data_IF_326827646780
#
_entry.id   IF_326827646780
#
_cell.length_a   1.000
_cell.length_b   1.000
_cell.length_c   1.000
_cell.angle_alpha   90.00
_cell.angle_beta   90.00
_cell.angle_gamma   90.00
#
_symmetry.space_group_name_H-M   'P 1'
#
loop_
_entity.id
_entity.type
_entity.pdbx_description
1 polymer ?
#
# COMPACT_ATOMS: atom_id res chain seq x y z
N UNK A 1 -3.35 15.92 19.49
CA UNK A 1 -3.27 15.87 17.73
C UNK A 1 -2.24 16.19 16.71
N UNK A 2 -2.55 17.46 16.01
CA UNK A 2 -1.91 17.89 15.24
C UNK A 2 -0.56 17.56 15.66
N UNK A 3 0.53 18.07 16.17
CA UNK A 3 2.01 16.93 16.17
C UNK A 3 1.89 15.85 16.02
N UNK A 4 1.14 14.74 16.43
CA UNK A 4 1.17 13.21 16.60
C UNK A 4 0.74 12.77 14.75
N UNK A 5 0.03 13.60 14.08
CA UNK A 5 -0.26 13.34 12.85
C UNK A 5 1.22 14.65 11.78
N UNK A 6 1.69 15.13 12.34
CA UNK A 6 2.98 16.05 11.92
C UNK A 6 4.23 15.11 12.30
N UNK A 7 4.41 14.24 13.24
CA UNK A 7 5.17 13.02 13.33
C UNK A 7 5.33 11.64 12.62
N UNK A 8 3.93 11.37 12.50
CA UNK A 8 3.04 10.04 11.43
C UNK A 8 3.82 10.45 9.84
N UNK A 9 3.66 11.50 9.87
CA UNK A 9 3.87 11.92 8.18
C UNK A 9 5.30 12.32 8.03
N UNK A 10 6.32 12.72 8.94
CA UNK A 10 7.42 13.32 8.62
C UNK A 10 8.29 12.03 8.99
N UNK A 11 7.93 10.49 9.78
CA UNK A 11 8.15 9.90 9.81
C UNK A 11 8.69 8.69 8.34
N UNK A 12 6.90 8.51 7.70
CA UNK A 12 6.92 8.01 6.46
C UNK A 12 7.63 9.13 5.43
N UNK A 13 7.75 10.18 5.31
CA UNK A 13 8.45 11.00 4.03
C UNK A 13 10.16 10.78 4.71
N UNK A 14 10.57 10.76 5.65
CA UNK A 14 11.78 10.28 5.94
C UNK A 14 12.33 8.91 5.55
N UNK A 15 11.51 7.54 5.89
CA UNK A 15 12.01 6.80 5.51
C UNK A 15 11.72 5.93 3.99
N UNK A 16 10.82 6.41 3.95
CA UNK A 16 10.61 6.43 2.49
C UNK A 16 11.46 7.19 1.60
N UNK A 17 11.87 8.53 1.76
CA UNK A 17 12.99 9.11 0.93
C UNK A 17 14.30 8.41 1.23
N UNK A 18 14.63 7.13 1.46
CA UNK A 18 15.49 6.14 1.22
C UNK A 18 15.54 5.35 0.63
N UNK A 19 14.04 5.49 -0.27
CA UNK A 19 14.09 4.38 -1.14
C UNK A 19 14.90 4.73 -2.44
N UNK A 20 15.41 4.06 -3.47
CA UNK A 20 15.72 4.03 -4.60
C UNK A 20 14.79 4.52 -5.63
N UNK A 21 14.96 5.67 -6.52
CA UNK A 21 14.14 5.94 -7.42
C UNK A 21 13.35 5.19 -8.33
N UNK A 22 13.75 3.65 -8.67
CA UNK A 22 12.98 2.69 -9.27
C UNK A 22 12.12 1.99 -8.20
N UNK A 23 12.42 2.21 -6.93
CA UNK A 23 11.28 1.16 -6.15
C UNK A 23 10.37 2.54 -5.33
N UNK A 24 10.10 3.25 -5.93
CA UNK A 24 9.19 4.40 -5.20
C UNK A 24 7.82 4.24 -5.94
N UNK A 25 7.37 3.06 -5.80
CA UNK A 25 6.00 2.68 -6.33
C UNK A 25 5.39 2.23 -5.24
N UNK A 26 4.20 2.98 -4.54
CA UNK A 26 3.11 2.15 -4.14
C UNK A 26 2.19 1.36 -5.17
N UNK A 27 1.94 0.09 -4.53
CA UNK A 27 1.29 -1.16 -5.30
C UNK A 27 0.62 -1.49 -4.30
N UNK A 28 -1.33 -0.99 -4.36
CA UNK A 28 -2.33 -1.65 -4.06
C UNK A 28 -3.40 -1.80 -5.04
N UNK A 29 -4.59 -3.01 -4.38
CA UNK A 29 -5.36 -3.33 -4.78
C UNK A 29 -6.34 -2.52 -5.74
N UNK A 30 -6.85 -1.27 -4.53
CA UNK A 30 -7.45 -0.42 -5.09
C UNK A 30 -6.47 0.98 -4.99
N UNK A 31 -7.03 2.33 -5.82
CA UNK A 31 -6.13 3.42 -6.58
C UNK A 31 -6.78 4.51 -4.59
N UNK A 32 -6.64 4.03 -3.74
CA UNK A 32 -7.16 4.77 -2.65
C UNK A 32 -5.66 5.70 -1.88
N UNK A 33 -4.68 5.78 -2.70
CA UNK A 33 -3.31 6.34 -1.29
C UNK A 33 -2.53 7.73 -2.66
N UNK A 34 -3.46 8.07 -3.19
CA UNK A 34 -2.85 9.31 -3.75
C UNK A 34 -2.49 9.96 -3.37
N UNK A 35 -3.27 10.38 -2.39
CA UNK A 35 -2.59 12.08 -1.35
C UNK A 35 -1.28 11.81 -0.77
N UNK A 36 -1.36 9.98 0.03
CA UNK A 36 -0.26 9.76 0.30
C UNK A 36 1.10 9.70 -0.47
N UNK A 37 0.81 9.40 -1.76
CA UNK A 37 2.05 8.98 -2.86
C UNK A 37 2.55 10.72 -3.45
N UNK A 38 1.35 11.27 -3.61
CA UNK A 38 1.96 13.18 -3.47
C UNK A 38 2.83 13.10 -2.58
N UNK A 39 2.44 12.70 -1.39
CA UNK A 39 2.94 14.06 -0.78
C UNK A 39 4.26 13.01 0.23
N UNK A 40 5.01 12.20 -0.26
CA UNK A 40 5.88 11.60 -0.14
C UNK A 40 6.63 11.23 -1.54
N UNK A 41 6.44 11.68 -2.69
CA UNK A 41 7.23 11.63 -3.95
C UNK A 41 7.32 10.23 -4.23
N UNK A 42 6.37 9.43 -4.19
CA UNK A 42 6.05 8.02 -4.44
C UNK A 42 5.02 8.01 -5.64
N UNK A 43 5.17 6.95 -6.46
CA UNK A 43 4.09 6.55 -7.37
C UNK A 43 3.18 5.78 -7.36
N UNK A 44 1.89 5.95 -7.48
CA UNK A 44 0.35 5.01 -7.08
C UNK A 44 0.73 4.35 -8.65
N UNK A 45 0.40 3.29 -8.14
CA UNK A 45 -0.21 1.90 -9.17
C UNK A 45 -1.15 1.04 -8.41
N UNK A 46 -2.19 0.38 -8.95
CA UNK A 46 -3.09 0.18 -8.63
C UNK A 46 -4.08 -0.57 -9.45
N UNK A 47 -4.93 -1.90 -9.19
CA UNK A 47 -5.27 -2.53 -9.90
C UNK A 47 -6.59 -2.26 -10.20
N UNK A 48 -7.59 -1.61 -9.94
CA UNK A 48 -8.57 -0.76 -9.92
C UNK A 48 -8.86 0.54 -9.33
N UNK A 49 -8.96 1.45 -10.00
CA UNK A 49 -9.70 2.93 -9.59
C UNK A 49 -10.84 2.79 -8.55
N UNK A 50 -10.55 3.46 -7.41
CA UNK A 50 -11.93 4.11 -6.46
C UNK A 50 -13.18 3.96 -7.58
N UNK A 51 -14.47 3.03 -6.72
CA UNK A 51 -15.38 3.02 -7.67
C UNK A 51 -15.81 2.20 -9.20
N UNK A 52 -14.88 1.77 -9.01
CA UNK A 52 -14.38 0.86 -10.48
C UNK A 52 -15.71 -0.19 -10.79
N UNK A 53 -15.61 -0.32 -11.96
CA UNK A 53 -17.24 -1.27 -12.39
C UNK A 53 -16.72 -2.53 -12.26
N UNK A 54 -15.52 -2.86 -12.45
CA UNK A 54 -14.87 -4.20 -13.12
C UNK A 54 -13.68 -4.07 -12.11
N UNK A 55 -13.38 -5.27 -11.20
CA UNK A 55 -12.17 -5.29 -10.00
C UNK A 55 -11.60 -6.20 -10.44
N UNK A 56 -10.48 -6.06 -10.91
CA UNK A 56 -9.08 -7.53 -10.83
C UNK A 56 -9.12 -8.45 -12.21
N UNK A 57 -9.74 -7.26 -13.19
CA UNK A 57 -9.76 -7.80 -14.61
C UNK A 57 -8.54 -8.34 -14.82
N UNK A 58 -8.32 -9.48 -16.06
CA UNK A 58 -6.87 -9.86 -16.16
C UNK A 58 -6.01 -8.53 -17.16
N UNK A 59 -6.40 -8.04 -17.60
CA UNK A 59 -6.31 -6.51 -18.10
C UNK A 59 -5.43 -5.97 -17.01
N UNK A 60 -6.36 -5.43 -16.11
CA UNK A 60 -5.88 -4.76 -14.65
C UNK A 60 -4.77 -5.28 -13.86
N UNK A 61 -4.87 -6.62 -13.73
CA UNK A 61 -3.56 -7.73 -13.24
C UNK A 61 -2.04 -7.65 -14.04
N UNK A 62 -2.47 -7.47 -15.48
CA UNK A 62 -1.22 -7.14 -16.75
C UNK A 62 -0.62 -6.69 -16.45
N UNK A 63 -1.04 -4.95 -16.52
CA UNK A 63 -0.60 -4.21 -16.29
C UNK A 63 0.39 -3.92 -15.40
N UNK A 64 -0.36 -4.18 -14.17
CA UNK A 64 0.45 -4.47 -12.58
C UNK A 64 1.46 -5.24 -12.89
N UNK A 65 1.59 -6.14 -13.07
CA UNK A 65 2.74 -7.39 -13.31
C UNK A 65 3.68 -6.89 -13.96
N UNK A 66 3.47 -5.94 -15.22
CA UNK A 66 4.26 -5.11 -16.22
C UNK A 66 5.21 -4.46 -15.18
N UNK A 67 4.71 -3.48 -14.66
CA UNK A 67 4.84 -2.53 -13.54
C UNK A 67 5.88 -3.27 -13.03
N UNK A 68 5.55 -3.86 -11.76
CA UNK A 68 5.54 -4.48 -10.64
C UNK A 68 7.47 -5.43 -11.39
N UNK A 69 7.64 -6.10 -12.84
CA UNK A 69 8.60 -6.72 -12.98
C UNK A 69 9.69 -5.33 -13.52
N UNK A 70 9.33 -4.68 -14.25
CA UNK A 70 9.84 -3.88 -15.15
C UNK A 70 10.87 -2.38 -13.37
N UNK A 71 10.22 -2.48 -12.29
CA UNK A 71 10.86 -1.66 -11.57
C UNK A 71 10.90 -2.25 -10.41
N UNK A 72 11.29 -3.66 -10.28
CA UNK A 72 11.47 -4.99 -9.46
C UNK A 72 10.93 -4.14 -7.99
N UNK A 73 9.61 -3.86 -7.86
CA UNK A 73 9.10 -3.25 -6.33
C UNK A 73 8.99 -4.78 -5.79
N UNK A 74 9.71 -4.52 -4.55
CA UNK A 74 9.88 -5.38 -3.67
C UNK A 74 8.29 -6.46 -3.10
N UNK A 75 7.30 -5.29 -3.18
CA UNK A 75 6.20 -5.73 -2.03
C UNK A 75 5.05 -5.25 -2.56
N UNK A 76 3.98 -5.90 -2.98
CA UNK A 76 2.75 -5.02 -3.30
C UNK A 76 1.47 -5.47 -1.86
N UNK A 77 0.88 -4.47 -1.68
CA UNK A 77 -0.21 -4.48 -0.68
C UNK A 77 -1.84 -4.78 -1.48
N UNK A 78 -2.75 -5.24 -0.22
CA UNK A 78 -4.19 -4.84 -0.26
C UNK A 78 -4.45 -4.98 0.71
N UNK A 79 -6.40 -3.73 0.80
CA UNK A 79 -6.78 -3.15 2.04
C UNK A 79 -7.78 -4.23 2.63
N UNK A 80 -7.86 -4.21 3.76
CA UNK A 80 -8.72 -4.87 4.66
C UNK A 80 -9.89 -5.13 4.05
N UNK A 81 -10.72 -4.46 2.93
CA UNK A 81 -12.19 -3.93 2.94
C UNK A 81 -12.13 -5.03 1.31
N UNK A 82 -11.09 -5.65 0.53
CA UNK A 82 -11.11 -5.86 -1.06
C UNK A 82 -10.70 -7.19 -0.30
N UNK A 83 -11.03 -8.14 -1.64
CA UNK A 83 -10.02 -9.34 -1.96
C UNK A 83 -8.65 -9.48 -2.02
N UNK A 84 -8.02 -9.90 -1.77
CA UNK A 84 -6.42 -9.99 -2.01
C UNK A 84 -5.92 -10.67 -3.79
N UNK A 85 -7.04 -11.51 -3.45
CA UNK A 85 -6.67 -12.77 -4.71
C UNK A 85 -6.44 -12.10 -6.27
N UNK A 86 -6.78 -10.83 -6.77
CA UNK A 86 -6.10 -10.15 -7.87
C UNK A 86 -4.61 -9.65 -7.93
N UNK A 87 -4.29 -9.23 -6.69
CA UNK A 87 -3.27 -9.07 -6.12
C UNK A 87 -2.27 -10.27 -5.73
N UNK A 88 -2.06 -11.62 -5.45
CA UNK A 88 -2.07 -12.59 -4.73
C UNK A 88 -1.38 -13.15 -6.54
N UNK A 89 -2.15 -13.11 -7.28
CA UNK A 89 -1.71 -13.44 -8.69
C UNK A 89 -0.72 -12.36 -9.35
N UNK A 90 -1.00 -11.08 -8.92
CA UNK A 90 0.50 -10.28 -9.19
C UNK A 90 1.82 -10.44 -8.50
N UNK A 91 1.64 -10.78 -7.04
CA UNK A 91 2.28 -11.71 -6.28
C UNK A 91 3.41 -12.90 -7.01
N UNK A 92 2.22 -14.09 -7.25
CA UNK A 92 2.81 -14.96 -7.80
C UNK A 92 3.70 -14.86 -9.07
N UNK A 93 3.04 -13.79 -10.27
CA UNK A 93 3.37 -13.58 -11.86
C UNK A 93 5.01 -12.95 -11.13
N UNK A 94 5.20 -11.95 -10.31
CA UNK A 94 6.69 -10.71 -10.32
C UNK A 94 7.27 -11.20 -8.94
N UNK A 95 6.74 -12.22 -8.13
CA UNK A 95 7.85 -12.90 -7.17
C UNK A 95 8.02 -11.38 -6.34
N UNK A 96 7.33 -10.37 -5.83
CA UNK A 96 6.73 -9.74 -5.16
C UNK A 96 6.07 -10.32 -3.79
N UNK A 97 6.50 -9.55 -2.50
CA UNK A 97 5.79 -10.31 -1.74
C UNK A 97 4.36 -9.38 -1.20
N UNK A 98 3.00 -10.47 -1.33
CA UNK A 98 2.03 -9.81 -1.29
C UNK A 98 1.98 -9.73 0.62
N UNK A 99 1.92 -8.27 0.87
CA UNK A 99 1.40 -8.15 2.29
C UNK A 99 -0.14 -7.82 2.81
N UNK A 100 -0.21 -8.82 3.40
CA UNK A 100 -1.87 -8.89 3.86
C UNK A 100 -1.70 -9.39 5.32
N UNK A 101 -0.76 -9.81 5.84
CA UNK A 101 -0.92 -10.41 7.49
C UNK A 101 -0.90 -8.73 8.08
N UNK A 102 -2.01 -9.32 9.31
CA UNK A 102 -1.94 -8.68 10.25
C UNK A 102 -1.47 -7.27 10.90
N UNK A 103 0.00 -7.14 10.33
CA UNK A 103 0.91 -6.34 10.31
C UNK A 103 1.37 -5.27 9.26
N UNK A 104 0.68 -5.65 8.27
CA UNK A 104 0.79 -5.45 6.87
C UNK A 104 -0.32 -4.90 6.17
N UNK A 105 -1.64 -5.79 6.65
CA UNK A 105 -3.02 -5.36 5.92
C UNK A 105 -3.34 -3.70 5.85
N UNK A 106 -3.45 -2.96 4.62
CA UNK A 106 -3.66 -1.57 4.99
C UNK A 106 -5.19 -1.35 5.19
N UNK A 107 -5.52 -0.29 5.42
CA UNK A 107 -6.33 0.46 6.59
C UNK A 107 -6.79 1.84 5.64
N UNK A 108 -7.82 1.88 5.15
CA UNK A 108 -8.38 2.85 3.96
C UNK A 108 -9.85 3.64 4.84
N UNK A 109 -11.11 2.80 4.64
CA UNK A 109 -12.06 3.77 5.13
C UNK A 109 -12.66 3.11 6.32
N UNK A 110 -11.96 2.57 6.86
CA UNK A 110 -12.70 2.01 8.04
C UNK A 110 -11.57 1.45 9.07
N UNK A 111 -12.14 2.06 10.45
CA UNK A 111 -11.38 1.54 11.70
C UNK A 111 -11.70 0.29 12.43
N UNK A 112 -10.60 -0.25 13.22
CA UNK A 112 -11.14 -1.72 13.74
C UNK A 112 -11.99 -1.44 14.76
N UNK A 113 -12.23 -2.56 15.40
CA UNK A 113 -12.80 -2.72 16.68
C UNK A 113 -12.20 -2.73 17.64
N UNK A 114 -13.19 -2.09 18.83
CA UNK A 114 -12.16 -1.44 20.15
C UNK A 114 -11.15 -2.30 20.58
N UNK A 115 -10.66 -3.23 20.20
CA UNK A 115 -9.81 -4.88 20.36
C UNK A 115 -8.65 -4.77 19.13
N UNK A 116 -9.12 -4.13 17.99
CA UNK A 116 -8.45 -4.80 17.03
C UNK A 116 -7.43 -3.84 16.46
N UNK A 117 -6.85 -3.83 15.54
CA UNK A 117 -5.34 -3.23 15.13
C UNK A 117 -5.31 -1.95 15.38
N UNK A 118 -6.14 -1.14 14.55
CA UNK A 118 -6.76 0.38 14.80
C UNK A 118 -7.85 1.01 15.01
N UNK A 119 -8.30 1.29 16.31
CA UNK A 119 -9.14 1.31 16.55
C UNK A 119 -9.39 3.25 16.79
N UNK A 120 -8.24 3.67 16.19
CA UNK A 120 -8.65 5.04 16.42
C UNK A 120 -7.69 6.03 14.97
N UNK A 121 -7.67 6.51 14.17
CA UNK A 121 -7.25 7.49 12.78
C UNK A 121 -5.94 7.45 13.09
N UNK A 122 -5.77 7.98 14.66
CA UNK A 122 -4.18 7.69 14.59
C UNK A 122 -3.50 6.65 14.40
N UNK A 123 -3.84 5.15 15.11
CA UNK A 123 -3.48 4.34 15.18
C UNK A 123 -3.54 3.23 13.40
N UNK A 124 -4.71 3.96 12.63
CA UNK A 124 -4.51 3.70 11.38
C UNK A 124 -3.75 4.30 10.87
N UNK A 125 -3.16 5.24 10.64
CA UNK A 125 -2.31 6.43 9.84
C UNK A 125 -0.98 5.87 10.29
N UNK A 126 -0.49 5.28 11.53
CA UNK A 126 0.88 5.06 12.11
C UNK A 126 0.99 3.26 11.75
N UNK A 127 -0.25 2.25 11.48
CA UNK A 127 -0.04 0.98 11.13
C UNK A 127 0.18 0.82 9.62
N UNK A 128 -0.24 1.66 8.36
CA UNK A 128 -0.28 1.92 7.30
C UNK A 128 1.05 2.55 7.02
N UNK A 129 1.41 3.77 8.00
CA UNK A 129 2.84 3.98 7.42
C UNK A 129 3.99 2.96 7.78
N UNK A 130 3.86 2.38 8.97
CA UNK A 130 4.70 1.14 9.39
C UNK A 130 4.78 0.03 8.17
N UNK A 131 3.27 -0.30 8.18
CA UNK A 131 3.43 -1.59 6.93
C UNK A 131 4.12 -1.11 5.76
N UNK A 132 3.69 0.09 4.97
CA UNK A 132 4.13 0.86 4.12
C UNK A 132 5.96 0.86 3.77
N UNK A 133 6.21 0.97 5.04
CA UNK A 133 8.06 1.19 5.40
C UNK A 133 8.68 -0.21 5.15
N UNK A 134 7.95 -0.58 5.96
CA UNK A 134 8.53 -2.08 6.31
C UNK A 134 8.33 -3.08 4.64
N UNK A 135 7.69 -2.97 4.67
CA UNK A 135 7.11 -3.96 2.99
C UNK A 135 8.41 -3.49 1.54
N UNK A 136 7.78 -1.97 1.78
CA UNK A 136 9.23 -1.60 0.55
C UNK A 136 10.49 -1.68 1.22
N UNK A 137 11.02 -1.42 2.23
CA UNK A 137 12.28 -1.44 3.06
C UNK A 137 13.01 -3.02 3.11
N UNK A 138 11.71 -4.09 3.12
CA UNK A 138 12.30 -5.45 3.09
C UNK A 138 12.94 -5.35 4.91
N UNK A 139 12.07 -4.95 5.42
CA UNK A 139 12.30 -5.07 7.27
C UNK A 139 11.14 -6.36 7.91
#
# INVERSE_FOLDING_TARGET
YKKELDNISSHLIEELSALPESQRTLVTCEGAFSYLCRDTNMKELYLWAVNAADEGTPQQIAKVVETVKAQQIPAVFCESTVSPKAMQQVADETGAVLKTDEKNILYVDSLSEADGPVPTYLDLLQHDADAIVSGLMGR
#
